data_IF_272950176931
#
_entry.id   IF_272950176931
#
_cell.length_a   1.000
_cell.length_b   1.000
_cell.length_c   1.000
_cell.angle_alpha   90.00
_cell.angle_beta   90.00
_cell.angle_gamma   90.00
#
_symmetry.space_group_name_H-M   'P 1'
#
loop_
_entity.id
_entity.type
_entity.pdbx_description
1 polymer ?
#
# COMPACT_ATOMS: atom_id res chain seq x y z
N UNK A 1 -11.52 6.56 4.70
CA UNK A 1 -11.77 5.61 5.37
C UNK A 1 -10.76 4.68 4.91
N UNK A 2 -9.97 4.36 5.89
CA UNK A 2 -8.70 2.97 5.89
C UNK A 2 -9.44 1.78 6.22
N UNK A 3 -9.61 1.01 5.65
CA UNK A 3 -9.87 -0.68 5.56
C UNK A 3 -8.52 -1.96 5.75
N UNK A 4 -8.07 -2.11 6.70
CA UNK A 4 -6.95 -2.92 7.17
C UNK A 4 -7.84 -4.18 7.54
N UNK A 5 -7.19 -5.34 6.85
CA UNK A 5 -7.34 -6.89 6.83
C UNK A 5 -6.08 -7.79 7.16
N UNK A 6 -6.19 -8.76 7.88
CA UNK A 6 -4.53 -10.03 7.94
C UNK A 6 -5.38 -11.08 7.86
N UNK A 7 -4.43 -12.39 7.35
CA UNK A 7 -5.22 -12.85 7.31
C UNK A 7 -3.72 -13.90 7.24
N UNK A 8 -3.84 -15.38 8.43
CA UNK A 8 -2.62 -15.98 8.62
C UNK A 8 -2.71 -17.35 8.55
N UNK A 9 -2.38 -17.99 8.12
CA UNK A 9 -2.28 -19.61 8.55
C UNK A 9 -0.52 -20.15 8.74
N UNK A 10 -0.93 -21.12 9.55
CA UNK A 10 0.29 -21.62 10.29
C UNK A 10 0.24 -23.17 10.30
N UNK A 11 0.98 -24.04 10.23
CA UNK A 11 0.97 -25.34 9.81
C UNK A 11 2.54 -26.39 10.11
N UNK A 12 1.93 -26.71 11.53
CA UNK A 12 2.95 -27.71 11.71
C UNK A 12 2.89 -29.11 11.01
N UNK A 13 4.53 -29.68 10.31
CA UNK A 13 4.54 -30.55 9.68
C UNK A 13 4.69 -31.68 10.08
N UNK A 14 5.60 -31.51 11.26
CA UNK A 14 6.98 -32.35 12.40
C UNK A 14 7.73 -31.34 13.09
N UNK A 15 8.41 -32.15 14.07
CA UNK A 15 9.35 -31.42 14.75
C UNK A 15 10.29 -30.48 14.19
N UNK A 16 10.18 -29.40 14.67
CA UNK A 16 11.49 -27.86 14.01
C UNK A 16 10.55 -28.14 11.96
N UNK A 17 9.55 -28.40 11.58
CA UNK A 17 9.07 -28.23 10.14
C UNK A 17 7.47 -27.51 10.39
N UNK A 18 7.33 -26.18 9.95
CA UNK A 18 6.74 -25.38 10.01
C UNK A 18 6.56 -24.16 8.95
N UNK A 19 5.55 -24.55 8.41
CA UNK A 19 5.06 -23.35 7.13
C UNK A 19 3.95 -22.18 7.75
N UNK A 20 4.60 -20.51 7.54
CA UNK A 20 3.32 -20.08 7.89
C UNK A 20 3.10 -19.38 6.67
N UNK A 21 1.86 -18.62 6.65
CA UNK A 21 1.24 -17.67 5.56
C UNK A 21 0.83 -16.62 6.06
N UNK A 22 0.93 -15.30 5.82
CA UNK A 22 0.11 -14.14 5.78
C UNK A 22 -0.03 -13.71 4.41
N UNK A 23 -1.40 -12.89 4.54
CA UNK A 23 -1.87 -11.90 3.84
C UNK A 23 -2.30 -10.92 4.11
N UNK A 24 -1.78 -9.50 3.87
CA UNK A 24 -2.40 -8.31 4.51
C UNK A 24 -2.78 -7.45 3.27
N UNK A 25 -4.10 -7.08 3.36
CA UNK A 25 -4.44 -6.20 2.33
C UNK A 25 -5.38 -4.37 2.89
N UNK A 26 -4.48 -3.56 2.33
CA UNK A 26 -5.82 -2.03 2.85
C UNK A 26 -5.96 -1.26 1.67
N UNK A 27 -7.15 -1.14 1.82
CA UNK A 27 -7.83 -0.09 1.20
C UNK A 27 -7.95 1.35 1.81
N UNK A 28 -7.60 2.02 1.20
CA UNK A 28 -8.16 3.34 1.87
C UNK A 28 -8.59 4.52 0.47
N UNK A 29 -9.97 4.86 0.75
CA UNK A 29 -10.47 6.12 0.16
C UNK A 29 -10.19 7.29 0.73
N UNK A 30 -9.53 8.16 0.07
CA UNK A 30 -9.56 9.37 0.74
C UNK A 30 -9.97 10.77 -0.02
N UNK A 31 -10.97 11.25 0.20
CA UNK A 31 -11.51 12.29 -0.58
C UNK A 31 -10.98 13.87 0.04
N UNK A 32 -10.15 14.00 -0.57
CA UNK A 32 -9.33 15.71 -0.16
C UNK A 32 -10.40 17.12 -0.45
N UNK A 33 -11.24 17.38 0.12
CA UNK A 33 -11.61 18.61 -0.30
C UNK A 33 -11.50 19.88 0.16
N UNK A 34 -10.74 20.74 -0.36
CA UNK A 34 -10.05 21.92 0.37
C UNK A 34 -10.50 23.02 -0.51
N UNK A 35 -11.02 23.87 0.09
CA UNK A 35 -12.06 25.01 -0.16
C UNK A 35 -11.06 26.41 0.69
N UNK A 36 -10.58 27.11 0.14
CA UNK A 36 -9.80 28.78 0.57
C UNK A 36 -10.74 30.13 0.21
N UNK A 37 -11.06 30.41 0.79
CA UNK A 37 -11.83 31.84 0.78
C UNK A 37 -10.39 33.00 0.96
N UNK A 38 -10.25 33.12 0.01
CA UNK A 38 -9.50 34.88 0.01
C UNK A 38 -9.80 35.60 -0.85
N UNK A 39 -9.19 36.18 -1.31
CA UNK A 39 -9.38 37.31 -2.31
C UNK A 39 -10.03 36.63 -3.72
N UNK A 40 -9.46 35.16 -3.98
CA UNK A 40 -10.13 34.38 -4.63
C UNK A 40 -10.65 33.26 -4.30
N UNK A 41 -11.65 32.53 -4.91
CA UNK A 41 -12.12 31.40 -4.75
C UNK A 41 -11.05 30.10 -5.62
N UNK A 42 -10.63 29.32 -4.72
CA UNK A 42 -9.72 27.99 -5.02
C UNK A 42 -10.88 27.01 -4.54
N UNK A 43 -11.04 26.23 -5.45
CA UNK A 43 -11.78 24.41 -5.20
C UNK A 43 -10.43 23.79 -5.13
N UNK A 44 -10.02 22.96 -4.53
CA UNK A 44 -9.20 21.81 -4.39
C UNK A 44 -9.66 20.66 -4.26
N UNK A 45 -10.29 19.46 -5.11
CA UNK A 45 -11.08 18.43 -4.84
C UNK A 45 -9.93 16.89 -5.47
N UNK A 46 -9.60 16.56 -4.44
CA UNK A 46 -8.58 14.96 -4.53
C UNK A 46 -9.02 14.37 -4.12
N UNK A 47 -9.02 13.31 -5.22
CA UNK A 47 -9.25 11.62 -5.22
C UNK A 47 -8.28 10.48 -4.94
N UNK A 48 -7.97 10.34 -3.62
CA UNK A 48 -6.73 9.46 -3.53
C UNK A 48 -7.51 7.74 -3.14
N UNK A 49 -7.44 6.97 -4.16
CA UNK A 49 -7.10 5.52 -3.87
C UNK A 49 -5.75 4.88 -3.57
N UNK A 50 -5.97 4.14 -2.20
CA UNK A 50 -4.84 3.44 -1.96
C UNK A 50 -4.86 1.89 -2.17
N UNK A 51 -4.08 1.23 -2.90
CA UNK A 51 -4.69 -0.35 -2.37
C UNK A 51 -3.14 -0.97 -2.28
N UNK A 52 -3.09 -1.86 -1.31
CA UNK A 52 -1.77 -2.58 -0.60
C UNK A 52 -2.34 -3.55 -0.46
N UNK A 53 -1.18 -4.59 -1.61
CA UNK A 53 -1.58 -6.21 -1.43
C UNK A 53 -0.17 -6.64 -1.00
N UNK A 54 0.07 -7.01 0.22
CA UNK A 54 1.40 -8.04 1.05
C UNK A 54 0.73 -9.12 1.27
N UNK A 55 1.68 -10.41 0.89
CA UNK A 55 2.04 -11.85 0.92
C UNK A 55 3.27 -11.95 1.74
N UNK A 56 3.15 -12.74 2.75
CA UNK A 56 3.87 -13.35 3.39
C UNK A 56 4.07 -14.71 3.56
N UNK A 57 5.45 -16.04 3.10
CA UNK A 57 5.60 -16.88 3.45
C UNK A 57 6.90 -17.03 3.74
N UNK A 58 7.10 -18.33 5.07
CA UNK A 58 7.99 -18.50 5.56
C UNK A 58 8.05 -20.17 5.91
N UNK A 59 9.11 -20.50 6.00
CA UNK A 59 9.43 -22.25 5.91
C UNK A 59 10.57 -22.34 7.11
N UNK A 60 10.34 -23.33 8.27
CA UNK A 60 11.56 -24.03 9.10
C UNK A 60 11.33 -24.98 8.60
N UNK A 61 13.06 -24.80 8.71
CA UNK A 61 13.54 -26.68 8.29
C UNK A 61 13.93 -26.77 9.76
N UNK A 62 13.76 -28.71 9.30
CA UNK A 62 14.48 -29.12 11.14
C UNK A 62 16.26 -28.89 11.17
N UNK A 63 16.69 -28.34 10.51
CA UNK A 63 18.42 -28.46 10.79
C UNK A 63 18.88 -26.96 10.54
N UNK A 64 17.77 -25.91 11.67
CA UNK A 64 17.97 -24.58 11.76
C UNK A 64 17.85 -23.25 10.32
N UNK A 65 17.50 -24.08 9.55
CA UNK A 65 17.10 -23.13 8.36
C UNK A 65 16.21 -22.80 8.06
N UNK A 66 15.57 -21.38 8.07
CA UNK A 66 14.44 -21.09 7.91
C UNK A 66 14.41 -19.73 6.46
N UNK A 67 13.28 -20.11 5.53
CA UNK A 67 13.41 -19.77 4.34
C UNK A 67 12.25 -18.80 4.10
N UNK A 68 12.23 -17.71 3.69
CA UNK A 68 11.40 -16.67 3.82
C UNK A 68 10.87 -15.72 2.39
N UNK A 69 9.84 -15.81 1.84
CA UNK A 69 9.33 -14.63 0.58
C UNK A 69 8.59 -14.38 0.88
N UNK A 70 8.50 -12.72 1.05
CA UNK A 70 7.42 -11.75 0.97
C UNK A 70 7.19 -11.00 -0.56
N UNK A 71 6.07 -10.62 -0.72
CA UNK A 71 5.46 -9.58 -2.20
C UNK A 71 4.64 -8.61 -1.91
N UNK A 72 5.15 -7.49 -2.04
CA UNK A 72 4.27 -6.13 -2.13
C UNK A 72 4.14 -5.79 -3.28
N UNK A 73 2.86 -5.77 -2.71
CA UNK A 73 1.91 -4.77 -4.49
C UNK A 73 1.28 -3.63 -3.89
N UNK A 74 1.62 -2.16 -3.81
CA UNK A 74 1.07 -0.65 -3.52
C UNK A 74 1.56 -0.19 -4.99
N UNK A 75 -0.30 0.12 -4.97
CA UNK A 75 -0.68 1.31 -5.88
C UNK A 75 -1.22 2.23 -4.82
N UNK A 76 -1.05 3.10 -5.79
CA UNK A 76 -1.71 5.49 -5.09
C UNK A 76 -1.63 5.66 -6.01
N UNK A 77 -2.80 5.48 -7.04
CA UNK A 77 -3.35 7.15 -7.86
C UNK A 77 -4.23 8.18 -6.73
N UNK A 78 -3.52 9.07 -7.22
CA UNK A 78 -3.67 10.55 -7.19
C UNK A 78 -4.23 11.60 -8.09
N UNK A 79 -5.69 11.52 -7.95
CA UNK A 79 -6.46 12.33 -9.11
C UNK A 79 -6.45 14.06 -7.96
N UNK A 80 -5.78 14.84 -8.77
CA UNK A 80 -6.08 16.55 -8.06
C UNK A 80 -6.44 17.33 -9.11
N UNK A 81 -8.12 17.87 -8.90
CA UNK A 81 -8.42 18.98 -9.79
C UNK A 81 -7.92 20.28 -9.05
N UNK A 82 -7.50 21.23 -9.67
CA UNK A 82 -7.19 22.58 -9.15
C UNK A 82 -8.04 23.36 -9.90
N UNK A 83 -9.27 24.29 -9.60
CA UNK A 83 -9.90 24.90 -9.94
C UNK A 83 -9.61 26.46 -9.15
N UNK A 84 -8.97 27.75 -10.40
CA UNK A 84 -8.42 29.13 -9.37
C UNK A 84 -9.38 30.40 -10.55
N UNK A 85 -9.71 31.20 -10.13
CA UNK A 85 -9.85 32.32 -10.91
C UNK A 85 -8.90 33.08 -10.44
N UNK A 86 -8.58 34.03 -11.08
CA UNK A 86 -7.48 35.47 -11.19
C UNK A 86 -7.65 36.60 -12.10
N UNK A 87 -8.11 37.32 -11.32
CA UNK A 87 -8.20 38.88 -13.03
C UNK A 87 -8.97 38.40 -14.06
N UNK A 88 -10.47 37.88 -14.05
CA UNK A 88 -11.00 37.72 -15.19
C UNK A 88 -10.89 36.70 -16.13
N UNK A 89 -9.14 35.79 -15.40
CA UNK A 89 -9.09 34.22 -16.32
C UNK A 89 -9.26 33.14 -15.30
N UNK A 90 -9.82 32.02 -16.22
CA UNK A 90 -10.33 30.89 -15.65
C UNK A 90 -8.78 30.01 -15.76
N UNK A 91 -8.54 29.67 -14.63
CA UNK A 91 -7.46 28.45 -14.35
C UNK A 91 -8.00 27.40 -14.35
N UNK A 92 -7.96 25.95 -14.90
CA UNK A 92 -8.43 24.74 -14.61
C UNK A 92 -7.10 23.82 -14.50
N UNK A 93 -6.50 23.65 -13.63
CA UNK A 93 -5.63 22.18 -13.26
C UNK A 93 -5.92 21.14 -13.31
N UNK A 94 -5.39 20.14 -14.49
CA UNK A 94 -5.45 18.32 -13.97
C UNK A 94 -4.74 18.23 -13.91
N UNK A 95 -3.98 17.30 -13.07
CA UNK A 95 -3.17 16.53 -12.24
C UNK A 95 -3.48 15.24 -11.93
N UNK A 96 -3.02 14.12 -12.61
CA UNK A 96 -2.54 12.82 -12.42
C UNK A 96 -1.42 11.80 -11.92
N UNK A 97 -2.06 11.44 -11.28
CA UNK A 97 -0.20 10.87 -10.80
C UNK A 97 -1.19 9.60 -10.26
N UNK A 98 -0.40 8.38 -10.69
CA UNK A 98 -0.11 7.22 -10.21
C UNK A 98 1.39 6.55 -10.14
N UNK A 99 1.46 6.11 -8.94
CA UNK A 99 2.81 5.30 -8.33
C UNK A 99 2.44 4.07 -7.65
N UNK A 100 3.01 3.24 -8.93
CA UNK A 100 2.84 1.57 -8.57
C UNK A 100 3.99 1.34 -7.56
N UNK A 101 4.27 -0.01 -6.68
CA UNK A 101 5.65 -0.35 -6.50
C UNK A 101 5.12 -1.78 -6.11
N UNK A 102 6.03 -2.47 -6.99
CA UNK A 102 6.02 -4.10 -6.65
C UNK A 102 7.46 -4.52 -6.39
N UNK A 103 7.30 -5.17 -5.16
CA UNK A 103 9.03 -5.49 -4.22
C UNK A 103 8.15 -6.75 -4.26
N UNK A 104 9.35 -7.70 -4.47
CA UNK A 104 9.82 -8.80 -3.83
C UNK A 104 10.81 -9.46 -3.04
N UNK A 105 11.22 -9.84 -1.95
CA UNK A 105 11.62 -9.98 -1.39
C UNK A 105 12.01 -11.66 -0.89
N UNK A 106 13.37 -12.02 -1.30
CA UNK A 106 13.83 -13.48 -0.34
C UNK A 106 14.63 -13.69 0.65
N UNK A 107 14.53 -14.25 1.79
CA UNK A 107 15.21 -14.57 2.92
C UNK A 107 15.78 -15.99 3.08
N UNK A 108 17.25 -16.19 3.18
CA UNK A 108 17.64 -17.45 3.85
C UNK A 108 18.57 -17.30 5.03
N UNK A 109 18.44 -17.75 6.15
CA UNK A 109 18.50 -17.72 7.43
C UNK A 109 18.77 -18.71 8.10
N UNK A 110 20.27 -19.31 8.45
CA UNK A 110 21.00 -20.47 8.99
C UNK A 110 21.12 -20.23 10.25
N UNK A 111 20.60 -20.92 11.29
CA UNK A 111 21.05 -21.07 12.52
C UNK A 111 22.02 -21.61 13.25
N UNK A 112 23.38 -21.85 13.44
CA UNK A 112 23.71 -23.06 13.75
C UNK A 112 24.10 -22.93 15.25
N UNK A 113 24.22 -24.03 16.09
CA UNK A 113 24.59 -23.77 17.49
C UNK A 113 25.46 -24.58 17.69
#
# INVERSE_FOLDING_TARGET
MIHNYRMGLGYAIADNHQLSLAYTGKWDSSHLHHETMGTNTSQQQGNEHIYLHNVDASYNLPFGLQIGISYLNYQNPSQQYLEGTMLDEERILYTNSKQVIDKWLFTADQSHS
#
